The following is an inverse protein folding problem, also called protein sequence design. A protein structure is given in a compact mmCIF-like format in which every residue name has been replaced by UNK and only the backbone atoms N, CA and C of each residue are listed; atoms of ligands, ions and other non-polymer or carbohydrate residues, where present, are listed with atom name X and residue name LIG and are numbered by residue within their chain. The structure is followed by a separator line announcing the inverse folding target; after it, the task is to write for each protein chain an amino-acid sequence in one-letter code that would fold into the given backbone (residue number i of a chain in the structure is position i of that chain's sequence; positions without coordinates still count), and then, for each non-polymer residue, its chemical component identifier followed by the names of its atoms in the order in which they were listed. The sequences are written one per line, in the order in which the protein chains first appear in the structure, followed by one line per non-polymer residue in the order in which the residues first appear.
data_IF_060979075973
#
_entry.id   IF_060979075973
#
_cell.length_a   1.000
_cell.length_b   1.000
_cell.length_c   1.000
_cell.angle_alpha   90.00
_cell.angle_beta   90.00
_cell.angle_gamma   90.00
#
_symmetry.space_group_name_H-M   'P 1'
#
loop_
_entity.id
_entity.type
_entity.pdbx_description
1 polymer ?
#
# COMPACT_ATOMS: atom_id res chain seq x y z
N UNK A 1 -24.38 48.57 -5.09
CA UNK A 1 -24.26 49.63 -5.18
C UNK A 1 -22.72 49.83 -5.15
N UNK A 2 -21.89 49.37 -6.40
CA UNK A 2 -21.31 50.50 -7.32
C UNK A 2 -21.31 51.26 -6.98
N UNK A 3 -19.15 51.98 -6.55
CA UNK A 3 -19.02 52.49 -8.12
C UNK A 3 -17.54 52.25 -8.56
N UNK A 4 -17.03 52.28 -9.91
CA UNK A 4 -16.02 52.04 -10.37
C UNK A 4 -15.37 54.01 -10.41
N UNK A 5 -14.27 53.84 -10.66
CA UNK A 5 -13.78 54.87 -11.05
C UNK A 5 -12.36 54.79 -11.79
N UNK A 6 -12.18 55.16 -13.03
CA UNK A 6 -11.33 55.41 -14.00
C UNK A 6 -9.73 55.27 -13.99
N UNK A 7 -9.15 54.37 -14.98
CA UNK A 7 -8.25 54.51 -15.87
C UNK A 7 -7.37 55.83 -15.88
N UNK A 8 -6.23 55.49 -15.95
CA UNK A 8 -4.98 56.62 -16.26
C UNK A 8 -3.85 56.05 -17.08
N UNK A 9 -3.63 56.17 -17.90
CA UNK A 9 -2.24 55.92 -18.61
C UNK A 9 -0.78 56.06 -18.80
N UNK A 10 0.26 55.13 -18.68
CA UNK A 10 1.18 56.02 -18.62
C UNK A 10 2.53 54.79 -19.02
N UNK A 11 3.29 54.99 -19.90
CA UNK A 11 4.11 54.20 -20.65
C UNK A 11 5.56 53.97 -20.10
N UNK A 12 6.11 53.01 -19.60
CA UNK A 12 7.64 52.45 -19.79
C UNK A 12 8.56 52.79 -19.11
N UNK A 13 8.63 52.04 -17.66
CA UNK A 13 10.07 51.49 -17.82
C UNK A 13 9.96 49.60 -17.41
N UNK A 14 10.40 48.96 -17.61
CA UNK A 14 10.77 47.71 -17.87
C UNK A 14 11.53 47.55 -16.28
N UNK A 15 11.89 46.73 -15.23
CA UNK A 15 12.50 46.32 -14.37
C UNK A 15 13.15 45.37 -14.55
N UNK A 16 14.45 45.04 -14.65
CA UNK A 16 15.46 44.00 -14.62
C UNK A 16 14.72 42.35 -14.01
N UNK A 17 14.35 41.62 -14.44
CA UNK A 17 13.94 40.26 -13.65
C UNK A 17 15.25 39.33 -13.02
N UNK A 18 14.91 40.32 -11.72
CA UNK A 18 15.73 39.23 -10.77
C UNK A 18 14.94 38.50 -10.51
N UNK A 19 16.16 37.03 -10.48
CA UNK A 19 15.55 35.76 -10.52
C UNK A 19 15.51 35.42 -8.80
N UNK A 20 13.79 35.35 -9.08
CA UNK A 20 13.52 34.70 -7.70
C UNK A 20 13.65 33.07 -7.71
N UNK A 21 14.67 33.19 -6.62
CA UNK A 21 15.22 31.58 -6.29
C UNK A 21 13.93 30.36 -6.36
N UNK A 22 13.63 29.38 -6.81
CA UNK A 22 12.53 28.84 -6.68
C UNK A 22 12.90 28.28 -5.67
N UNK A 23 11.88 28.36 -4.69
CA UNK A 23 11.37 27.71 -3.45
C UNK A 23 11.82 25.91 -3.68
N UNK A 24 12.58 24.87 -3.18
CA UNK A 24 12.83 23.84 -3.66
C UNK A 24 11.12 22.92 -3.56
N UNK A 25 10.69 22.68 -4.41
CA UNK A 25 9.17 21.57 -4.81
C UNK A 25 9.49 20.66 -3.67
N UNK A 26 9.04 20.50 -2.82
CA UNK A 26 8.61 19.45 -2.14
C UNK A 26 8.03 18.19 -2.80
N UNK A 27 9.12 17.26 -2.67
CA UNK A 27 9.49 15.62 -3.10
C UNK A 27 8.78 14.76 -2.31
N UNK A 28 6.80 14.25 -2.57
CA UNK A 28 6.51 12.86 -1.50
C UNK A 28 7.36 11.92 -1.50
N UNK A 29 7.93 11.42 -0.43
CA UNK A 29 8.42 10.24 -0.23
C UNK A 29 7.35 9.03 0.08
N UNK A 30 7.95 7.84 -0.62
CA UNK A 30 7.04 6.95 0.01
C UNK A 30 7.91 5.82 0.96
N UNK A 31 7.29 4.95 1.32
CA UNK A 31 7.67 4.31 2.38
C UNK A 31 9.15 3.71 2.75
N UNK A 32 10.09 3.63 1.72
CA UNK A 32 11.50 3.70 1.94
C UNK A 32 12.12 4.75 2.23
N UNK A 33 11.77 5.80 2.64
CA UNK A 33 12.49 7.32 2.66
C UNK A 33 12.29 7.82 3.90
N UNK A 34 12.46 7.13 5.47
CA UNK A 34 12.65 7.53 6.42
C UNK A 34 13.86 8.97 6.38
N UNK A 35 15.06 8.51 5.95
CA UNK A 35 16.15 9.09 5.62
C UNK A 35 15.82 10.75 5.05
N UNK A 36 15.15 10.83 4.20
CA UNK A 36 14.84 11.84 3.59
C UNK A 36 14.30 12.79 4.41
N UNK A 37 13.07 12.18 5.17
CA UNK A 37 12.44 13.30 6.46
C UNK A 37 13.31 13.53 7.19
N UNK A 38 14.50 13.08 7.92
CA UNK A 38 15.34 13.06 8.86
C UNK A 38 16.08 14.16 8.14
N UNK A 39 16.42 14.13 6.67
CA UNK A 39 17.30 15.13 5.78
C UNK A 39 16.19 16.75 5.82
N UNK A 40 15.52 16.44 5.55
CA UNK A 40 14.50 17.57 5.24
C UNK A 40 14.66 18.17 6.87
N UNK A 41 14.27 17.73 7.78
CA UNK A 41 13.98 17.83 9.27
C UNK A 41 15.44 18.90 9.43
N UNK A 42 17.18 17.81 9.55
CA UNK A 42 18.24 18.38 9.60
C UNK A 42 18.68 19.86 8.86
N UNK A 43 17.89 20.08 7.53
CA UNK A 43 18.32 21.39 6.89
C UNK A 43 17.09 22.65 6.97
N UNK A 44 16.24 22.13 7.93
CA UNK A 44 15.48 23.71 8.68
C UNK A 44 14.71 24.38 7.56
N UNK A 45 15.38 24.29 6.12
CA UNK A 45 14.42 25.35 5.33
C UNK A 45 13.78 24.25 4.13
N UNK A 46 13.37 23.02 4.49
CA UNK A 46 13.07 22.72 3.17
C UNK A 46 11.39 21.52 4.46
N UNK A 47 10.86 21.54 3.95
CA UNK A 47 9.16 20.91 4.42
C UNK A 47 9.21 19.50 4.03
N UNK A 48 9.77 18.05 5.11
CA UNK A 48 8.96 17.09 4.39
C UNK A 48 8.15 16.21 5.14
N UNK A 49 7.37 15.88 3.54
CA UNK A 49 6.32 15.58 3.76
C UNK A 49 6.27 14.35 3.76
N UNK A 50 5.70 13.11 4.59
CA UNK A 50 5.47 11.93 3.90
C UNK A 50 4.41 11.43 3.11
N UNK A 51 4.34 10.48 2.07
CA UNK A 51 3.29 10.15 1.37
C UNK A 51 3.01 8.32 1.67
N UNK A 52 2.02 8.30 2.40
CA UNK A 52 1.92 6.94 3.46
C UNK A 52 0.61 5.97 2.16
N UNK A 53 0.73 5.16 1.57
CA UNK A 53 0.13 4.59 0.41
C UNK A 53 -0.84 3.44 0.82
N UNK A 54 -0.61 3.47 2.30
CA UNK A 54 -1.60 2.62 2.76
C UNK A 54 -2.82 3.58 3.61
N UNK A 55 -3.41 2.37 4.78
CA UNK A 55 -4.49 2.76 5.51
C UNK A 55 -3.96 3.12 6.65
N UNK A 56 -4.69 3.80 7.47
CA UNK A 56 -4.64 4.62 8.48
C UNK A 56 -4.29 3.54 10.03
N UNK A 57 -4.66 2.26 9.86
CA UNK A 57 -4.47 1.30 10.83
C UNK A 57 -3.05 1.33 11.15
N UNK A 58 -2.57 1.14 9.61
CA UNK A 58 -1.36 0.45 9.48
C UNK A 58 -0.19 2.05 9.84
N UNK A 59 -0.75 2.96 9.19
CA UNK A 59 0.11 4.28 9.56
C UNK A 59 0.33 4.59 11.65
N UNK A 60 -1.18 3.98 12.16
CA UNK A 60 -1.33 4.32 13.19
C UNK A 60 -0.50 3.09 14.09
N UNK A 61 -0.38 1.98 13.42
CA UNK A 61 0.35 0.91 13.70
C UNK A 61 1.79 1.11 14.15
N UNK A 62 2.59 1.96 13.27
CA UNK A 62 3.84 1.92 12.61
C UNK A 62 4.19 3.64 13.38
N UNK A 63 3.16 4.35 14.12
CA UNK A 63 3.24 5.86 15.13
C UNK A 63 3.81 4.88 16.56
N UNK A 64 2.64 4.14 16.48
CA UNK A 64 2.66 3.56 18.29
C UNK A 64 3.71 2.73 18.15
N UNK A 65 4.44 1.92 17.14
CA UNK A 65 5.35 0.69 16.77
C UNK A 65 6.43 0.60 18.27
N UNK A 66 7.08 1.83 18.36
CA UNK A 66 8.31 2.26 19.33
C UNK A 66 7.66 1.88 20.62
N UNK A 67 6.58 2.73 20.99
CA UNK A 67 5.94 2.64 22.14
C UNK A 67 5.75 1.18 22.27
N UNK A 68 4.87 0.29 21.68
CA UNK A 68 4.63 -0.99 21.75
C UNK A 68 6.06 -2.20 22.17
N UNK A 69 6.66 -1.90 21.35
CA UNK A 69 7.77 -2.55 21.38
C UNK A 69 8.40 -2.32 22.77
N UNK A 70 8.45 -1.47 23.42
CA UNK A 70 9.13 -0.50 24.68
C UNK A 70 8.28 -1.65 25.76
N UNK A 71 7.07 -1.40 25.43
CA UNK A 71 6.11 -2.04 26.37
C UNK A 71 6.52 -4.01 26.78
N UNK A 72 6.67 -4.49 25.68
CA UNK A 72 7.22 -6.02 25.58
C UNK A 72 7.92 -6.72 26.27
N UNK A 73 9.42 -5.69 26.81
CA UNK A 73 10.58 -6.48 27.41
C UNK A 73 10.22 -6.42 28.45
N UNK A 74 9.27 -5.41 29.77
CA UNK A 74 8.71 -5.36 30.73
C UNK A 74 7.97 -6.64 30.91
N UNK A 75 6.53 -7.15 29.97
CA UNK A 75 6.27 -8.03 29.83
C UNK A 75 6.56 -9.29 30.06
N UNK A 76 8.23 -9.46 29.54
CA UNK A 76 8.68 -10.87 29.00
C UNK A 76 7.90 -11.47 27.75
N UNK A 77 7.36 -10.99 26.97
CA UNK A 77 6.59 -11.03 25.48
C UNK A 77 7.77 -11.03 24.38
N UNK A 78 7.74 -12.05 23.78
CA UNK A 78 9.36 -11.85 23.07
C UNK A 78 8.62 -11.80 21.22
N UNK A 79 7.31 -12.35 20.83
CA UNK A 79 7.01 -11.83 19.73
C UNK A 79 5.18 -11.68 19.92
N UNK A 80 4.71 -10.60 19.04
CA UNK A 80 3.17 -10.33 18.92
C UNK A 80 2.31 -11.10 19.14
N UNK A 81 2.64 -12.41 18.40
CA UNK A 81 1.46 -13.30 18.22
C UNK A 81 1.65 -13.99 19.72
N UNK A 82 2.77 -13.60 21.07
CA UNK A 82 2.55 -14.55 22.10
C UNK A 82 1.63 -13.64 23.60
N UNK A 83 1.17 -12.15 23.13
CA UNK A 83 0.73 -11.43 23.56
C UNK A 83 -0.73 -12.15 24.60
N UNK A 84 -0.14 -11.83 26.16
CA UNK A 84 -1.26 -12.68 26.94
C UNK A 84 -2.77 -12.04 26.59
N UNK A 85 -2.73 -10.41 26.69
CA UNK A 85 -3.93 -9.95 26.21
C UNK A 85 -3.68 -10.13 24.17
N UNK A 86 -4.01 -11.21 23.95
CA UNK A 86 -4.31 -11.23 22.40
C UNK A 86 -4.21 -10.20 21.18
N UNK A 87 -5.06 -8.96 22.04
CA UNK A 87 -5.36 -7.77 21.11
C UNK A 87 -4.95 -6.53 20.99
N UNK A 88 -3.95 -5.91 20.36
CA UNK A 88 -3.33 -4.60 20.04
C UNK A 88 -4.59 -3.91 19.77
N UNK A 89 -4.36 -2.99 20.80
CA UNK A 89 -5.35 -1.70 20.54
C UNK A 89 -4.85 -0.31 20.12
N UNK A 90 -5.41 0.25 19.14
CA UNK A 90 -5.02 1.40 18.42
C UNK A 90 -6.26 2.23 18.49
N UNK A 91 -5.51 3.30 19.32
CA UNK A 91 -6.26 4.35 18.86
C UNK A 91 -7.56 4.59 17.99
N UNK A 92 -8.69 4.91 18.22
CA UNK A 92 -9.73 4.87 17.13
C UNK A 92 -9.91 3.74 15.42
N UNK A 93 -9.05 2.99 16.06
CA UNK A 93 -8.67 1.96 14.93
C UNK A 93 -9.80 0.64 15.51
N UNK A 94 -10.04 -0.58 14.67
CA UNK A 94 -10.35 -1.97 15.32
C UNK A 94 -9.56 -2.47 16.13
N UNK A 95 -9.33 -3.22 16.89
CA UNK A 95 -8.85 -3.92 17.83
C UNK A 95 -8.16 -5.41 16.73
N UNK A 96 -6.53 -5.52 16.60
CA UNK A 96 -6.40 -6.35 15.86
C UNK A 96 -5.60 -7.18 17.13
N UNK A 97 -5.62 -8.82 16.36
CA UNK A 97 -4.77 -9.78 17.15
C UNK A 97 -3.22 -9.48 16.86
N UNK A 98 -2.69 -9.95 18.11
CA UNK A 98 -0.85 -9.78 17.57
C UNK A 98 -0.44 -10.78 16.64
N UNK A 99 -1.17 -11.85 16.03
CA UNK A 99 -1.24 -12.61 15.51
C UNK A 99 -1.07 -12.59 13.72
N UNK A 100 -2.39 -11.11 13.84
CA UNK A 100 -2.76 -10.94 12.59
C UNK A 100 -1.69 -9.50 12.46
N UNK A 101 -1.00 -8.92 13.00
CA UNK A 101 -0.18 -7.71 12.63
C UNK A 101 0.55 -8.30 11.21
N UNK A 102 1.73 -7.41 10.68
CA UNK A 102 2.30 -7.71 9.55
C UNK A 102 3.32 -8.79 9.65
N UNK A 103 4.10 -10.01 9.01
CA UNK A 103 4.63 -10.28 9.32
C UNK A 103 6.34 -10.66 9.34
N UNK A 104 6.54 -9.51 8.91
CA UNK A 104 7.74 -8.54 9.59
C UNK A 104 7.51 -7.76 10.85
N UNK A 105 6.57 -8.17 11.42
CA UNK A 105 6.61 -7.66 12.78
C UNK A 105 6.32 -8.85 13.79
N UNK A 106 6.54 -9.68 13.05
CA UNK A 106 6.42 -11.80 14.12
C UNK A 106 7.81 -12.21 14.37
N UNK A 107 9.42 -11.28 14.21
CA UNK A 107 10.11 -11.81 14.23
C UNK A 107 10.49 -10.66 14.89
N UNK A 108 11.25 -10.12 16.13
CA UNK A 108 11.64 -9.10 17.09
C UNK A 108 13.47 -8.85 16.37
N UNK A 109 13.71 -10.22 16.40
CA UNK A 109 15.30 -10.19 16.31
C UNK A 109 15.47 -9.88 14.87
N UNK A 110 14.47 -9.87 13.43
CA UNK A 110 15.16 -10.11 12.17
C UNK A 110 15.32 -8.24 12.47
N UNK A 111 16.01 -8.12 10.92
CA UNK A 111 16.69 -6.57 10.56
C UNK A 111 15.49 -5.66 10.17
N UNK A 112 14.40 -6.59 9.34
CA UNK A 112 13.16 -5.81 9.14
C UNK A 112 11.77 -5.32 9.81
N UNK A 113 12.03 -6.28 11.22
CA UNK A 113 11.59 -6.02 12.21
C UNK A 113 12.23 -4.41 13.00
N UNK A 114 13.62 -3.85 12.32
CA UNK A 114 14.18 -2.60 13.27
C UNK A 114 13.77 -2.12 12.57
N UNK A 115 14.19 -2.28 10.88
CA UNK A 115 13.57 -1.41 10.04
C UNK A 115 12.33 -0.81 10.16
N UNK A 116 11.00 -1.56 10.54
CA UNK A 116 10.00 -0.96 11.10
C UNK A 116 9.88 -0.32 12.27
N UNK A 117 10.32 -0.49 13.15
CA UNK A 117 10.70 0.27 14.45
C UNK A 117 11.29 1.88 14.05
N UNK A 118 12.50 1.56 13.45
CA UNK A 118 13.29 2.70 12.65
C UNK A 118 12.07 4.03 12.17
N UNK A 119 11.71 3.31 10.49
CA UNK A 119 10.12 4.19 10.19
C UNK A 119 9.43 4.87 11.31
N UNK A 120 8.88 4.27 12.14
CA UNK A 120 7.83 4.70 12.91
C UNK A 120 8.55 5.49 14.32
N UNK A 121 9.90 5.74 14.37
CA UNK A 121 10.15 6.56 15.38
C UNK A 121 10.43 7.84 14.15
N UNK A 122 10.73 7.98 13.07
CA UNK A 122 11.00 9.21 12.10
C UNK A 122 10.15 9.29 11.25
N UNK A 123 8.73 8.94 11.15
CA UNK A 123 7.14 9.21 10.73
C UNK A 123 7.23 10.20 11.49
N UNK A 124 7.34 10.42 12.72
CA UNK A 124 6.91 11.78 13.63
C UNK A 124 8.12 12.94 13.42
N UNK A 125 8.96 12.86 12.50
CA UNK A 125 10.00 13.92 11.77
C UNK A 125 9.09 15.00 10.97
N UNK A 126 8.04 14.20 10.59
CA UNK A 126 7.23 14.70 9.02
C UNK A 126 6.75 15.88 9.28
N UNK A 127 6.80 17.07 8.75
CA UNK A 127 5.80 18.08 8.68
C UNK A 127 4.08 17.97 8.72
N UNK A 128 4.33 17.01 7.48
CA UNK A 128 2.99 16.26 7.28
C UNK A 128 2.68 15.04 6.61
N UNK A 129 1.68 14.23 7.36
CA UNK A 129 1.42 12.93 6.61
C UNK A 129 0.34 12.23 5.56
N UNK A 130 0.47 12.33 4.14
CA UNK A 130 -0.25 12.44 3.29
C UNK A 130 -0.78 10.96 2.98
N UNK A 131 -1.73 10.63 3.37
CA UNK A 131 -2.25 9.08 3.49
C UNK A 131 -3.42 8.76 2.22
N UNK A 132 -3.27 8.10 1.65
CA UNK A 132 -4.03 7.36 0.17
C UNK A 132 -5.64 6.95 0.90
N UNK A 133 -6.25 7.36 1.37
CA UNK A 133 -7.97 7.01 2.17
C UNK A 133 -8.31 8.97 2.11
N UNK A 134 -9.22 8.26 3.07
CA UNK A 134 -10.61 9.19 3.29
C UNK A 134 -11.69 9.48 4.25
N UNK A 135 -12.27 10.27 5.21
CA UNK A 135 -12.72 10.00 6.02
C UNK A 135 -13.80 9.05 6.78
N UNK A 136 -14.61 8.96 5.09
CA UNK A 136 -15.44 8.03 5.02
C UNK A 136 -15.59 6.62 5.38
N UNK A 137 -14.00 5.79 5.03
CA UNK A 137 -13.64 5.12 5.52
C UNK A 137 -12.81 4.60 6.69
N UNK A 138 -12.23 5.26 7.06
CA UNK A 138 -11.46 5.09 8.29
C UNK A 138 -11.70 6.24 9.19
N UNK A 139 -13.23 6.79 10.09
CA UNK A 139 -13.39 7.72 10.45
C UNK A 139 -12.93 7.42 12.26
N UNK A 140 -12.92 6.93 12.75
CA UNK A 140 -12.23 6.72 14.30
C UNK A 140 -10.59 6.63 14.14
N UNK A 141 -10.07 6.02 13.09
CA UNK A 141 -8.69 6.32 13.05
C UNK A 141 -7.92 8.04 12.24
N UNK A 142 -8.84 8.51 11.56
CA UNK A 142 -8.84 10.00 10.80
C UNK A 142 -9.03 10.77 12.42
N UNK A 143 -9.82 10.23 13.31
CA UNK A 143 -9.73 11.83 14.61
C UNK A 143 -8.88 11.42 15.62
N UNK A 144 -8.59 10.26 15.74
CA UNK A 144 -7.93 10.02 16.71
C UNK A 144 -6.00 10.09 16.46
N UNK A 145 -6.15 10.30 15.12
CA UNK A 145 -4.72 10.86 14.61
C UNK A 145 -4.26 12.04 14.43
N UNK A 146 -5.61 12.77 14.38
CA UNK A 146 -5.67 14.06 14.16
C UNK A 146 -5.76 15.17 15.35
N UNK A 147 -6.22 14.47 16.67
CA UNK A 147 -6.39 14.60 17.59
C UNK A 147 -4.95 14.41 18.84
N UNK A 148 -4.14 13.40 18.33
CA UNK A 148 -3.06 13.11 18.40
C UNK A 148 -1.93 14.55 18.43
N UNK A 149 -1.47 15.26 19.75
CA UNK A 149 -0.58 16.40 20.20
C UNK A 149 1.25 16.00 19.38
N UNK A 150 1.19 14.40 19.76
CA UNK A 150 2.88 14.23 19.33
C UNK A 150 2.88 13.39 17.79
N UNK A 151 1.83 13.22 16.81
CA UNK A 151 1.30 13.27 15.83
C UNK A 151 1.73 14.43 14.78
N UNK A 152 2.62 14.11 13.66
CA UNK A 152 2.17 15.54 12.74
C UNK A 152 0.71 15.06 12.29
N UNK A 153 0.23 16.78 11.35
CA UNK A 153 -0.83 16.39 10.70
C UNK A 153 -0.99 15.48 9.89
N UNK A 154 -2.17 14.59 9.37
CA UNK A 154 -2.06 13.75 9.16
C UNK A 154 -3.38 14.49 8.08
N UNK A 155 -3.33 14.05 6.60
CA UNK A 155 -4.28 14.81 5.45
C UNK A 155 -4.68 13.13 4.66
N UNK A 156 -5.67 12.92 4.95
CA UNK A 156 -6.57 11.91 4.08
C UNK A 156 -6.67 12.32 2.81
N UNK A 157 -6.09 12.14 1.43
CA UNK A 157 -6.11 12.92 0.13
C UNK A 157 -6.46 11.91 -0.90
N UNK A 158 -7.02 10.78 -0.77
CA UNK A 158 -7.27 9.25 -1.45
C UNK A 158 -8.82 9.61 -1.57
N UNK A 159 -9.60 8.55 -2.34
CA UNK A 159 -8.53 8.03 -3.47
C UNK A 159 -8.19 8.58 -4.88
N UNK A 160 -6.17 8.55 -4.50
CA UNK A 160 -5.46 8.36 -5.42
C UNK A 160 -4.78 7.45 -6.32
N UNK A 161 -5.75 7.23 -7.24
CA UNK A 161 -5.50 6.35 -8.43
C UNK A 161 -4.76 6.34 -9.31
N UNK A 162 -3.83 5.34 -10.01
CA UNK A 162 -3.54 5.98 -11.22
C UNK A 162 -4.59 6.36 -12.49
N UNK A 163 -4.24 7.63 -12.78
CA UNK A 163 -5.38 8.11 -14.34
C UNK A 163 -4.69 7.06 -15.33
N UNK A 164 -5.62 5.86 -16.20
CA UNK A 164 -4.90 5.38 -17.35
C UNK A 164 -5.54 6.66 -18.08
N UNK A 165 -4.56 7.03 -18.71
CA UNK A 165 -4.95 7.51 -20.28
C UNK A 165 -5.71 6.89 -21.22
N UNK A 166 -6.49 7.08 -21.21
CA UNK A 166 -7.57 6.35 -22.44
C UNK A 166 -6.79 6.66 -23.82
N UNK A 167 -5.43 7.19 -23.81
CA UNK A 167 -4.80 7.13 -25.32
C UNK A 167 -3.55 6.07 -25.61
N UNK A 168 -3.16 5.42 -24.97
CA UNK A 168 -2.77 4.46 -25.37
C UNK A 168 -4.04 3.15 -25.42
N UNK A 169 -4.58 3.48 -26.43
CA UNK A 169 -5.20 2.24 -26.83
C UNK A 169 -3.71 0.84 -27.65
N UNK A 170 -3.36 0.47 -26.43
CA UNK A 170 -2.84 -1.05 -26.22
C UNK A 170 -4.34 -1.82 -26.34
N UNK A 171 -4.84 -2.21 -27.49
CA UNK A 171 -5.46 -3.00 -28.09
C UNK A 171 -5.39 -4.03 -27.21
N UNK A 172 -7.30 -4.37 -27.02
CA UNK A 172 -7.38 -5.29 -25.77
C UNK A 172 -6.86 -6.76 -26.04
N UNK A 173 -5.45 -6.56 -26.01
CA UNK A 173 -4.87 -7.88 -26.00
C UNK A 173 -5.23 -9.40 -25.98
N UNK A 174 -5.88 -9.08 -24.93
CA UNK A 174 -6.81 -10.13 -23.99
C UNK A 174 -7.50 -10.92 -24.52
N UNK A 175 -8.44 -9.85 -25.05
CA UNK A 175 -10.07 -9.53 -24.92
C UNK A 175 -10.58 -9.50 -23.56
N UNK A 176 -9.83 -9.20 -23.07
CA UNK A 176 -10.64 -9.28 -21.62
C UNK A 176 -12.18 -8.09 -21.24
N UNK A 177 -11.64 -7.10 -21.57
CA UNK A 177 -12.69 -6.32 -21.82
C UNK A 177 -13.67 -5.97 -22.30
N UNK A 178 -13.23 -7.08 -23.89
CA UNK A 178 -14.73 -7.00 -24.67
C UNK A 178 -15.28 -8.15 -24.01
N UNK A 179 -14.74 -9.27 -23.37
CA UNK A 179 -15.50 -10.16 -22.71
C UNK A 179 -16.58 -9.63 -21.72
N UNK A 180 -15.91 -8.73 -20.52
CA UNK A 180 -16.69 -8.36 -19.55
C UNK A 180 -17.66 -7.46 -20.08
N UNK A 181 -17.48 -6.56 -21.44
CA UNK A 181 -18.76 -5.99 -21.90
C UNK A 181 -19.93 -7.01 -22.30
N UNK A 182 -19.85 -8.14 -22.50
CA UNK A 182 -20.83 -8.87 -23.21
C UNK A 182 -21.68 -9.89 -21.89
N UNK A 183 -21.02 -9.53 -20.41
CA UNK A 183 -21.54 -9.99 -19.61
C UNK A 183 -22.91 -8.81 -18.49
N UNK A 184 -23.40 -9.34 -18.03
CA UNK A 184 -24.44 -8.49 -16.72
C UNK A 184 -23.71 -8.39 -16.33
N UNK A 185 -24.26 -6.70 -15.83
CA UNK A 185 -23.78 -5.62 -14.79
C UNK A 185 -23.66 -6.53 -13.17
N UNK A 186 -22.49 -6.30 -12.85
CA UNK A 186 -22.14 -6.99 -11.77
C UNK A 186 -21.90 -8.47 -11.59
N UNK A 187 -22.44 -8.84 -12.42
CA UNK A 187 -22.25 -10.66 -12.53
C UNK A 187 -20.87 -11.26 -12.49
N UNK A 188 -19.84 -10.60 -12.31
CA UNK A 188 -18.45 -11.28 -12.79
C UNK A 188 -17.26 -10.74 -11.35
N UNK A 189 -16.57 -11.96 -10.86
CA UNK A 189 -16.01 -11.97 -10.36
C UNK A 189 -14.48 -11.49 -10.61
N UNK A 190 -14.03 -10.86 -10.21
CA UNK A 190 -12.20 -10.44 -10.29
C UNK A 190 -11.77 -10.97 -9.71
N UNK A 191 -10.66 -12.21 -10.15
CA UNK A 191 -9.98 -12.56 -8.92
C UNK A 191 -8.75 -11.99 -9.42
N UNK A 192 -7.79 -10.99 -8.81
CA UNK A 192 -6.09 -10.93 -8.55
C UNK A 192 -5.54 -10.59 -7.45
N UNK A 193 -4.43 -11.61 -7.45
CA UNK A 193 -3.53 -11.57 -6.06
C UNK A 193 -2.55 -10.39 -6.14
N UNK A 194 -2.54 -9.54 -7.01
CA UNK A 194 -1.06 -8.59 -7.81
C UNK A 194 -0.16 -9.15 -7.83
N UNK A 195 0.59 -8.20 -8.08
CA UNK A 195 2.05 -8.80 -8.77
C UNK A 195 3.27 -9.44 -8.03
N UNK A 196 3.08 -9.16 -6.53
CA UNK A 196 3.79 -9.95 -5.45
C UNK A 196 3.19 -11.32 -4.57
N UNK A 197 1.87 -11.45 -5.10
CA UNK A 197 0.89 -11.96 -4.22
C UNK A 197 1.29 -13.46 -5.10
N UNK A 198 1.50 -15.09 -4.83
CA UNK A 198 1.93 -16.11 -5.03
C UNK A 198 1.52 -17.20 -3.97
N UNK A 199 0.50 -17.99 -4.60
CA UNK A 199 -0.61 -19.09 -3.36
C UNK A 199 -0.16 -20.26 -4.16
N UNK A 200 0.34 -21.23 -2.90
CA UNK A 200 1.04 -22.58 -3.35
C UNK A 200 0.08 -23.21 -4.43
N UNK A 201 0.71 -23.92 -5.28
CA UNK A 201 0.01 -25.12 -6.25
C UNK A 201 -1.42 -26.18 -5.42
N UNK A 202 -0.78 -26.79 -4.31
CA UNK A 202 -2.24 -27.02 -4.13
C UNK A 202 -3.51 -25.76 -3.78
N UNK A 203 -2.85 -24.60 -3.68
CA UNK A 203 -4.06 -23.73 -3.11
C UNK A 203 -4.64 -23.32 -3.97
N UNK A 204 -4.17 -23.19 -5.41
CA UNK A 204 -4.27 -22.22 -6.57
C UNK A 204 -5.65 -23.33 -7.22
N UNK A 205 -4.84 -24.71 -6.99
CA UNK A 205 -6.27 -26.18 -7.57
C UNK A 205 -7.38 -25.72 -6.47
N UNK A 206 -7.33 -25.79 -5.38
CA UNK A 206 -8.30 -25.47 -4.57
C UNK A 206 -9.46 -23.95 -5.26
N UNK A 207 -8.45 -23.19 -4.97
CA UNK A 207 -9.72 -22.12 -5.81
C UNK A 207 -10.08 -22.36 -6.81
N UNK A 208 -9.18 -22.87 -7.97
CA UNK A 208 -9.78 -23.40 -9.22
C UNK A 208 -11.05 -23.37 -8.94
N UNK A 209 -10.96 -25.22 -8.40
CA UNK A 209 -12.29 -26.23 -7.82
C UNK A 209 -13.50 -24.80 -7.10
N UNK A 210 -12.99 -24.13 -6.09
CA UNK A 210 -13.97 -23.03 -5.86
C UNK A 210 -14.69 -22.30 -6.84
N UNK A 211 -13.80 -21.79 -7.52
CA UNK A 211 -14.05 -20.89 -8.71
C UNK A 211 -15.64 -21.18 -9.61
N UNK A 212 -15.24 -22.72 -9.96
CA UNK A 212 -15.81 -23.66 -10.67
C UNK A 212 -17.07 -23.88 -9.63
N UNK A 213 -17.07 -24.79 -8.72
CA UNK A 213 -17.78 -25.20 -7.97
C UNK A 213 -19.38 -24.13 -7.52
N UNK A 214 -18.51 -22.70 -7.39
CA UNK A 214 -19.81 -21.69 -7.37
C UNK A 214 -20.48 -21.31 -8.57
N UNK A 215 -20.35 -21.62 -9.67
CA UNK A 215 -21.26 -21.37 -10.41
C UNK A 215 -21.46 -20.01 -11.48
N UNK A 216 -20.47 -19.05 -10.90
CA UNK A 216 -20.30 -17.46 -11.15
C UNK A 216 -19.40 -17.69 -12.05
N UNK A 217 -20.18 -16.41 -12.92
CA UNK A 217 -18.35 -16.07 -13.85
C UNK A 217 -17.40 -15.70 -13.19
N UNK A 218 -16.19 -15.42 -13.61
CA UNK A 218 -15.34 -14.79 -12.95
C UNK A 218 -14.30 -14.41 -14.33
N UNK A 219 -13.51 -13.42 -14.04
CA UNK A 219 -12.35 -13.20 -14.24
C UNK A 219 -11.03 -13.48 -13.61
N UNK A 220 -10.17 -14.49 -14.30
CA UNK A 220 -8.88 -14.62 -12.94
C UNK A 220 -7.62 -14.36 -13.72
N UNK A 221 -6.44 -13.56 -12.72
CA UNK A 221 -5.51 -13.39 -12.97
C UNK A 221 -4.34 -14.81 -12.40
N UNK A 222 -4.15 -15.71 -13.77
CA UNK A 222 -3.66 -16.66 -12.97
C UNK A 222 -1.49 -16.15 -12.95
N UNK A 223 -1.27 -16.54 -11.92
CA UNK A 223 -0.05 -16.50 -11.94
C UNK A 223 0.43 -17.70 -11.33
N UNK A 224 2.06 -18.22 -11.81
CA UNK A 224 2.95 -19.01 -11.27
C UNK A 224 3.32 -18.89 -9.96
N UNK A 225 3.20 -19.70 -8.65
CA UNK A 225 3.90 -20.30 -7.57
C UNK A 225 5.52 -19.96 -7.86
N UNK A 226 5.84 -19.12 -6.72
CA UNK A 226 7.60 -19.44 -6.60
C UNK A 226 7.27 -20.99 -6.87
N UNK A 227 8.98 -21.28 -7.29
CA UNK A 227 9.49 -22.35 -7.31
C UNK A 227 9.89 -22.34 -6.12
N UNK A 228 9.75 -23.37 -5.25
CA UNK A 228 10.31 -23.74 -4.08
C UNK A 228 11.53 -24.40 -4.26
N UNK A 229 13.00 -23.49 -3.32
CA UNK A 229 14.69 -23.97 -3.91
C UNK A 229 14.23 -24.92 -3.49
N UNK A 230 15.18 -25.97 -3.92
CA UNK A 230 15.43 -27.51 -3.83
C UNK A 230 15.92 -27.47 -1.73
N UNK A 231 15.89 -26.50 -1.25
CA UNK A 231 16.40 -25.67 0.18
C UNK A 231 14.94 -25.46 0.81
N UNK A 232 13.88 -25.04 0.14
CA UNK A 232 12.68 -24.73 0.91
C UNK A 232 11.65 -25.60 1.22
N UNK A 233 11.83 -26.40 1.08
CA UNK A 233 10.70 -27.58 1.38
C UNK A 233 10.54 -27.70 3.15
N UNK A 234 10.57 -26.81 3.82
CA UNK A 234 10.60 -26.89 5.28
C UNK A 234 9.65 -25.47 5.83
N UNK A 235 10.42 -24.35 5.15
CA UNK A 235 9.95 -22.98 5.27
C UNK A 235 8.59 -21.85 4.08
N UNK A 236 7.40 -21.77 4.64
CA UNK A 236 6.55 -21.28 4.65
C UNK A 236 7.12 -19.30 4.30
N UNK A 237 7.76 -19.79 2.49
CA UNK A 237 8.08 -18.53 1.79
C UNK A 237 7.13 -17.16 2.26
N UNK A 238 7.42 -16.41 2.34
CA UNK A 238 6.70 -15.03 2.96
C UNK A 238 6.31 -14.46 1.39
N UNK A 239 5.05 -14.53 1.17
CA UNK A 239 4.71 -14.15 -0.39
C UNK A 239 5.11 -13.15 -0.79
N UNK A 240 5.83 -11.86 -0.31
CA UNK A 240 6.51 -11.02 -0.66
C UNK A 240 7.47 -11.18 -1.47
N UNK A 241 8.20 -12.25 -1.23
CA UNK A 241 9.53 -12.41 -2.18
C UNK A 241 9.45 -12.41 -3.74
N UNK A 242 8.17 -12.83 -3.93
CA UNK A 242 7.58 -12.87 -5.41
C UNK A 242 7.50 -11.15 -5.43
N UNK A 243 7.44 -10.32 -4.78
CA UNK A 243 7.19 -8.89 -5.46
C UNK A 243 8.70 -8.74 -6.22
N UNK A 244 9.87 -9.33 -5.81
CA UNK A 244 11.29 -9.10 -5.88
C UNK A 244 11.95 -9.44 -6.99
N UNK A 245 11.30 -10.73 -7.05
CA UNK A 245 11.90 -12.26 -8.09
C UNK A 245 11.30 -11.87 -9.25
N UNK A 246 11.91 -10.83 -10.18
CA UNK A 246 11.44 -10.40 -11.51
C UNK A 246 12.19 -11.53 -12.66
N UNK A 247 12.30 -12.46 -11.88
CA UNK A 247 13.29 -13.67 -13.09
C UNK A 247 13.17 -14.99 -12.77
N UNK A 248 11.77 -15.02 -12.82
CA UNK A 248 11.07 -16.94 -13.21
C UNK A 248 11.03 -16.75 -14.39
N UNK A 249 12.31 -17.57 -15.31
CA UNK A 249 12.28 -18.40 -16.01
C UNK A 249 10.81 -18.27 -17.31
N UNK A 250 10.67 -16.92 -18.68
CA UNK A 250 9.66 -16.66 -19.10
C UNK A 250 8.72 -17.76 -19.76
N UNK A 251 9.34 -19.05 -19.87
CA UNK A 251 8.78 -20.21 -20.79
C UNK A 251 7.74 -21.04 -20.19
N UNK A 252 6.88 -21.21 -19.05
CA UNK A 252 6.26 -21.77 -19.07
C UNK A 252 4.85 -21.36 -18.56
N UNK A 253 3.77 -22.06 -19.31
CA UNK A 253 2.15 -21.69 -18.74
C UNK A 253 1.94 -21.48 -17.72
N UNK A 254 1.40 -20.68 -17.10
CA UNK A 254 1.03 -20.54 -15.43
C UNK A 254 -0.79 -21.56 -15.93
N UNK A 255 -1.04 -21.85 -16.64
CA UNK A 255 -2.39 -22.32 -17.16
C UNK A 255 -2.56 -23.98 -16.92
N UNK A 256 -1.01 -24.14 -16.54
CA UNK A 256 -0.81 -26.31 -16.52
C UNK A 256 -0.81 -26.64 -14.87
N UNK A 257 -0.99 -25.10 -13.86
CA UNK A 257 -1.05 -25.71 -12.28
C UNK A 257 -2.75 -26.19 -12.22
N UNK A 258 -3.62 -25.28 -13.28
CA UNK A 258 -4.70 -25.57 -12.95
C UNK A 258 -5.38 -27.25 -13.28
N UNK A 259 -6.79 -27.12 -12.52
CA UNK A 259 -7.40 -28.78 -12.72
C UNK A 259 -7.36 -28.93 -14.15
N UNK A 260 -7.35 -30.64 -14.77
CA UNK A 260 -7.28 -30.95 -15.60
C UNK A 260 -8.72 -30.53 -16.74
N UNK A 261 -8.34 -30.10 -18.32
CA UNK A 261 -9.90 -29.55 -18.77
C UNK A 261 -10.52 -28.49 -17.99
N UNK A 262 -10.02 -27.94 -16.96
CA UNK A 262 -10.67 -26.30 -15.97
C UNK A 262 -10.67 -24.96 -17.14
N UNK A 263 -9.81 -24.89 -18.08
CA UNK A 263 -10.05 -23.88 -19.27
C UNK A 263 -11.15 -24.39 -20.19
N UNK A 264 -11.63 -25.18 -20.45
CA UNK A 264 -12.54 -25.79 -21.76
C UNK A 264 -13.79 -25.77 -20.99
N UNK A 265 -13.84 -26.17 -19.67
CA UNK A 265 -14.96 -25.61 -18.70
C UNK A 265 -15.72 -24.36 -18.38
N UNK A 266 -15.11 -23.89 -18.40
CA UNK A 266 -15.04 -22.24 -18.09
C UNK A 266 -14.39 -21.26 -19.23
N UNK A 267 -14.75 -21.71 -20.20
CA UNK A 267 -14.20 -20.61 -21.78
C UNK A 267 -15.54 -19.62 -21.55
N UNK A 268 -17.15 -19.93 -21.05
CA UNK A 268 -18.54 -19.29 -21.73
C UNK A 268 -18.63 -18.26 -20.08
#
# INVERSE_FOLDING_TARGET
MHDACSTGSSRRSKPSARKRGRHGACKPSSNGNAGAIQAARDAGHVPGFLFFPSNLLLLSLMLHLPRLHASLLPAGVDEFRDLPDPVVKLPGCVPVHGADLLQILQDRTSDAYRWMLHHGEKYRDAKGILVNTFHAVEPGAVDALCAAPDIPPVYPIGPVTRQMDTADDEDDATGCVAWLDAQPDGSVLFVSLGSGGAIPVAQTRELARGLEASGHRFLWVVRRPPTPSVDDQVNNSNPGESYYDGGGSRNDDPLRILPPGFIDRNKE
#
